data_IF_479821485899
#
_entry.id   IF_479821485899
#
_cell.length_a   1.000
_cell.length_b   1.000
_cell.length_c   1.000
_cell.angle_alpha   90.00
_cell.angle_beta   90.00
_cell.angle_gamma   90.00
#
_symmetry.space_group_name_H-M   'P 1'
#
loop_
_entity.id
_entity.type
_entity.pdbx_description
1 polymer ?
#
# COMPACT_ATOMS: atom_id res chain seq x y z
N UNK A 1 -13.48 -15.53 -23.17
CA UNK A 1 -12.19 -15.35 -22.15
C UNK A 1 -12.53 -14.33 -21.20
N UNK A 2 -12.23 -15.07 -19.88
CA UNK A 2 -12.21 -14.30 -18.54
C UNK A 2 -10.93 -12.92 -18.94
N UNK A 3 -11.46 -12.61 -17.78
CA UNK A 3 -10.55 -10.87 -17.66
C UNK A 3 -9.25 -11.32 -16.90
N UNK A 4 -9.37 -12.37 -16.07
CA UNK A 4 -8.22 -12.75 -15.33
C UNK A 4 -6.75 -13.07 -16.88
N UNK A 5 -7.42 -13.71 -17.68
CA UNK A 5 -6.72 -13.96 -18.62
C UNK A 5 -6.00 -13.07 -19.59
N UNK A 6 -7.01 -12.03 -20.01
CA UNK A 6 -6.53 -10.54 -20.35
C UNK A 6 -5.27 -10.14 -19.59
N UNK A 7 -5.56 -10.03 -18.26
CA UNK A 7 -4.58 -9.58 -17.13
C UNK A 7 -3.21 -10.08 -17.05
N UNK A 8 -3.22 -11.62 -17.40
CA UNK A 8 -2.44 -12.38 -17.59
C UNK A 8 -1.27 -11.56 -18.98
N UNK A 9 -1.77 -11.81 -20.03
CA UNK A 9 -1.81 -11.25 -21.29
C UNK A 9 -1.29 -9.73 -21.42
N UNK A 10 -1.78 -9.02 -21.14
CA UNK A 10 -1.35 -7.66 -20.55
C UNK A 10 0.17 -7.35 -20.18
N UNK A 11 -0.20 -8.01 -18.59
CA UNK A 11 1.11 -8.16 -17.53
C UNK A 11 2.12 -8.81 -18.59
N UNK A 12 2.43 -9.80 -19.08
CA UNK A 12 3.15 -10.34 -20.00
C UNK A 12 3.98 -9.42 -21.71
N UNK A 13 3.29 -8.21 -22.01
CA UNK A 13 3.40 -7.61 -22.67
C UNK A 13 3.81 -6.30 -22.37
N UNK A 14 3.50 -5.93 -20.94
CA UNK A 14 4.17 -4.87 -20.36
C UNK A 14 5.59 -5.55 -19.91
N UNK A 15 5.31 -6.16 -19.39
CA UNK A 15 6.56 -6.32 -18.43
C UNK A 15 8.28 -6.73 -20.13
N UNK A 16 7.63 -7.16 -20.66
CA UNK A 16 8.40 -7.35 -22.41
C UNK A 16 9.22 -6.43 -22.78
N UNK A 17 8.24 -5.13 -22.67
CA UNK A 17 7.85 -3.61 -22.82
C UNK A 17 9.30 -3.00 -22.22
N UNK A 18 8.58 -2.80 -21.12
CA UNK A 18 9.43 -2.12 -20.11
C UNK A 18 9.49 -2.96 -19.14
N UNK A 19 11.20 -3.75 -18.84
CA UNK A 19 11.55 -4.55 -18.16
C UNK A 19 11.44 -4.23 -16.44
N UNK A 20 11.59 -2.95 -16.33
CA UNK A 20 11.90 -2.56 -14.88
C UNK A 20 10.42 -1.50 -14.73
N UNK A 21 9.37 -1.66 -15.06
CA UNK A 21 8.23 -1.05 -14.82
C UNK A 21 8.05 -1.54 -13.52
N UNK A 22 7.61 -1.12 -12.25
CA UNK A 22 6.10 -1.25 -11.05
C UNK A 22 4.89 -1.97 -11.62
N UNK A 23 4.49 -3.07 -12.06
CA UNK A 23 3.51 -4.01 -12.17
C UNK A 23 2.47 -4.18 -11.29
N UNK A 24 1.09 -3.67 -10.73
CA UNK A 24 0.42 -4.01 -9.93
C UNK A 24 -1.11 -4.73 -10.54
N UNK A 25 -1.39 -5.91 -10.72
CA UNK A 25 -2.80 -6.41 -11.20
C UNK A 25 -3.64 -6.93 -10.54
N UNK A 26 -4.97 -7.08 -11.19
CA UNK A 26 -5.76 -7.40 -10.19
C UNK A 26 -6.64 -8.76 -10.49
N UNK A 27 -6.68 -9.50 -9.77
CA UNK A 27 -7.63 -10.99 -10.26
C UNK A 27 -8.94 -10.68 -9.41
N UNK A 28 -9.84 -11.47 -9.87
CA UNK A 28 -11.09 -12.22 -9.43
C UNK A 28 -11.08 -13.40 -8.55
N UNK A 29 -10.34 -14.42 -8.89
CA UNK A 29 -10.49 -15.25 -8.29
C UNK A 29 -8.54 -15.86 -7.86
N UNK A 30 -8.69 -16.09 -6.49
CA UNK A 30 -7.40 -17.01 -5.62
C UNK A 30 -6.08 -17.83 -6.63
N UNK A 31 -7.35 -18.27 -7.41
CA UNK A 31 -6.30 -19.38 -8.29
C UNK A 31 -5.56 -19.06 -9.29
N UNK A 32 -5.70 -17.39 -9.92
CA UNK A 32 -5.11 -17.06 -10.87
C UNK A 32 -4.31 -15.78 -10.46
N UNK A 33 -3.92 -15.99 -9.15
CA UNK A 33 -2.50 -15.56 -8.24
C UNK A 33 -1.54 -15.45 -8.81
N UNK A 34 -1.02 -16.96 -8.79
CA UNK A 34 0.11 -17.68 -9.52
C UNK A 34 0.73 -17.44 -10.99
N UNK A 35 -0.43 -17.38 -11.51
CA UNK A 35 -0.45 -17.11 -13.19
C UNK A 35 0.21 -15.81 -13.46
N UNK A 36 -0.72 -14.70 -12.70
CA UNK A 36 -0.48 -13.37 -12.74
C UNK A 36 1.55 -13.21 -12.03
N UNK A 37 1.99 -13.86 -10.90
CA UNK A 37 3.23 -13.46 -10.53
C UNK A 37 3.84 -14.20 -11.39
N UNK A 38 3.89 -15.30 -11.61
CA UNK A 38 4.94 -15.80 -12.84
C UNK A 38 4.72 -14.88 -14.08
N UNK A 39 3.70 -13.94 -14.37
CA UNK A 39 3.21 -13.37 -15.86
C UNK A 39 4.31 -12.08 -15.63
N UNK A 40 5.17 -11.59 -14.45
CA UNK A 40 5.94 -10.58 -14.16
C UNK A 40 5.22 -9.58 -13.39
N UNK A 41 3.46 -9.60 -12.84
CA UNK A 41 3.45 -8.84 -11.80
C UNK A 41 4.42 -8.23 -10.23
N UNK A 42 4.25 -7.53 -9.60
CA UNK A 42 4.61 -7.49 -9.23
C UNK A 42 4.07 -7.51 -7.50
N UNK A 43 2.84 -6.97 -7.98
CA UNK A 43 1.93 -7.25 -6.88
C UNK A 43 -0.13 -7.38 -7.24
N UNK A 44 -0.88 -8.18 -7.34
CA UNK A 44 -1.42 -8.62 -7.38
C UNK A 44 -2.32 -8.61 -6.24
N UNK A 45 -3.53 -7.69 -6.32
CA UNK A 45 -4.83 -7.98 -5.75
C UNK A 45 -5.91 -8.60 -5.80
N UNK A 46 -5.99 -9.64 -5.04
CA UNK A 46 -7.49 -10.14 -5.77
C UNK A 46 -8.73 -9.74 -4.87
N UNK A 47 -9.37 -9.24 -6.05
CA UNK A 47 -10.82 -7.79 -5.36
C UNK A 47 -11.84 -8.85 -4.60
N UNK A 48 -12.11 -10.23 -5.28
CA UNK A 48 -13.39 -10.78 -4.16
C UNK A 48 -13.06 -11.33 -3.01
N UNK A 49 -11.88 -10.93 -2.50
CA UNK A 49 -11.36 -11.83 -1.32
C UNK A 49 -11.55 -10.53 -0.96
N UNK A 50 -10.94 -9.41 -0.97
CA UNK A 50 -10.70 -7.68 -0.28
C UNK A 50 -12.06 -7.53 -0.09
N UNK A 51 -12.96 -7.70 -1.16
CA UNK A 51 -14.68 -7.38 -1.09
C UNK A 51 -15.35 -7.63 0.20
N UNK A 52 -14.95 -9.50 0.21
CA UNK A 52 -15.56 -10.34 1.22
C UNK A 52 -15.19 -10.33 2.44
N UNK A 53 -14.09 -9.56 2.60
CA UNK A 53 -13.73 -9.24 3.90
C UNK A 53 -13.64 -7.77 4.07
N UNK A 54 -13.95 -7.00 3.73
CA UNK A 54 -15.35 -5.59 3.92
C UNK A 54 -16.31 -5.76 3.98
N UNK A 55 -16.77 -6.34 3.32
CA UNK A 55 -18.49 -6.72 3.47
C UNK A 55 -18.67 -7.44 5.24
N UNK A 56 -17.84 -8.61 5.34
CA UNK A 56 -17.53 -9.00 6.84
C UNK A 56 -17.61 -8.18 7.72
N UNK A 57 -16.62 -7.29 7.69
CA UNK A 57 -16.25 -6.05 8.95
C UNK A 57 -16.97 -5.17 8.66
N UNK A 58 -17.60 -4.93 8.13
CA UNK A 58 -18.96 -4.35 7.81
C UNK A 58 -20.21 -4.32 8.48
N UNK A 59 -20.44 -5.45 8.62
CA UNK A 59 -21.10 -6.41 10.09
C UNK A 59 -21.11 -6.20 11.31
N UNK A 60 -20.03 -6.64 11.65
CA UNK A 60 -19.34 -6.92 13.23
C UNK A 60 -18.58 -4.98 13.39
N UNK A 61 -17.86 -4.52 12.65
CA UNK A 61 -17.23 -3.21 13.16
C UNK A 61 -17.08 -2.18 12.15
N UNK A 62 -18.74 -1.75 11.51
CA UNK A 62 -18.51 -0.67 10.32
C UNK A 62 -18.00 0.77 10.59
N UNK A 63 -17.10 0.86 12.18
CA UNK A 63 -16.18 2.24 11.94
C UNK A 63 -14.90 1.64 11.45
N UNK A 64 -14.50 0.34 11.38
CA UNK A 64 -12.95 0.05 10.73
C UNK A 64 -13.30 0.22 9.10
N UNK A 65 -14.39 -0.19 8.66
CA UNK A 65 -14.46 -0.21 7.26
C UNK A 65 -14.93 1.37 6.45
N UNK A 66 -15.34 2.50 7.56
CA UNK A 66 -15.36 3.63 7.30
C UNK A 66 -13.90 4.13 7.32
N UNK A 67 -13.23 4.04 8.22
CA UNK A 67 -12.08 4.38 8.34
C UNK A 67 -10.94 4.20 7.27
N UNK A 68 -11.00 2.36 6.85
CA UNK A 68 -10.46 2.04 5.54
C UNK A 68 -10.74 2.96 4.52
N UNK A 69 -12.34 3.71 4.20
CA UNK A 69 -12.64 3.94 2.99
C UNK A 69 -11.96 5.74 3.43
N UNK A 70 -12.19 5.91 3.99
CA UNK A 70 -11.71 7.34 3.82
C UNK A 70 -10.44 7.51 3.67
N UNK A 71 -8.57 6.42 4.55
CA UNK A 71 -7.96 6.06 3.90
C UNK A 71 -7.83 5.89 2.12
N UNK A 72 -8.58 5.06 2.22
CA UNK A 72 -8.14 4.57 0.81
C UNK A 72 -8.72 5.47 -0.78
N UNK A 73 -9.35 6.71 -0.06
CA UNK A 73 -10.04 8.02 -0.88
C UNK A 73 -8.87 8.93 -0.89
N UNK A 74 -8.61 9.52 -2.05
CA UNK A 74 -7.59 10.51 -2.28
C UNK A 74 -8.74 12.30 -1.92
N UNK A 75 -8.10 12.93 -1.32
CA UNK A 75 -8.85 14.01 -0.86
C UNK A 75 -8.54 14.55 0.46
N UNK A 76 -9.55 14.87 1.11
CA UNK A 76 -10.06 15.22 2.52
C UNK A 76 -9.72 13.76 3.80
N UNK A 77 -9.07 14.06 4.60
CA UNK A 77 -8.90 13.37 5.73
C UNK A 77 -7.98 12.36 6.05
N UNK A 78 -7.85 11.44 6.48
CA UNK A 78 -6.73 10.45 6.95
C UNK A 78 -5.78 9.82 5.27
N UNK A 79 -5.08 9.67 4.84
CA UNK A 79 -4.23 8.86 3.93
C UNK A 79 -3.10 7.80 4.94
N UNK A 80 -2.50 7.20 4.10
CA UNK A 80 -1.42 6.70 4.44
C UNK A 80 -0.51 6.96 3.50
N UNK A 81 0.28 7.21 3.90
CA UNK A 81 1.77 8.17 3.14
C UNK A 81 3.22 7.37 3.36
N UNK A 82 4.31 7.17 2.23
CA UNK A 82 5.51 6.71 2.63
C UNK A 82 6.92 7.79 2.19
N UNK A 83 7.68 8.12 3.42
CA UNK A 83 8.71 8.93 3.31
C UNK A 83 10.01 7.97 3.81
N UNK A 84 11.00 8.88 3.52
CA UNK A 84 12.16 8.44 4.06
C UNK A 84 12.66 9.09 5.35
N UNK A 85 13.11 8.33 6.05
CA UNK A 85 13.77 8.60 7.64
C UNK A 85 14.30 9.45 7.33
N UNK A 86 14.64 10.76 8.76
CA UNK A 86 15.45 11.96 8.43
C UNK A 86 16.63 11.34 9.65
N UNK A 87 17.49 11.90 9.42
CA UNK A 87 18.79 11.48 10.13
C UNK A 87 18.79 11.99 11.98
N UNK A 88 17.88 12.82 12.22
CA UNK A 88 17.48 12.90 13.26
C UNK A 88 16.81 11.65 14.54
N UNK A 89 15.92 11.11 13.18
CA UNK A 89 15.40 9.82 13.33
C UNK A 89 15.52 8.48 13.75
N UNK A 90 17.25 8.66 13.29
CA UNK A 90 17.29 6.81 13.44
C UNK A 90 18.17 6.81 14.34
N UNK A 91 18.01 5.33 14.88
CA UNK A 91 18.33 4.86 16.17
C UNK A 91 16.99 5.01 17.22
N UNK A 92 16.09 5.61 16.62
CA UNK A 92 14.70 6.16 17.65
C UNK A 92 13.76 4.93 17.46
N UNK A 93 12.81 4.41 18.38
CA UNK A 93 11.52 3.73 17.69
C UNK A 93 10.30 4.54 17.45
N UNK A 94 10.28 4.04 16.31
CA UNK A 94 9.40 4.68 15.44
C UNK A 94 7.43 5.36 16.29
N UNK A 95 7.52 4.13 17.16
CA UNK A 95 6.18 4.34 18.27
C UNK A 95 6.24 6.14 18.72
N UNK A 96 7.45 6.02 18.95
CA UNK A 96 7.64 7.55 19.59
C UNK A 96 8.20 9.12 19.16
N UNK A 97 7.77 8.58 17.72
CA UNK A 97 7.61 9.66 16.37
C UNK A 97 6.51 10.52 16.30
N UNK A 98 6.69 11.80 16.15
CA UNK A 98 5.59 12.70 15.97
C UNK A 98 4.24 12.05 15.18
N UNK A 99 4.64 11.34 13.76
CA UNK A 99 3.92 10.86 13.62
C UNK A 99 3.31 9.63 13.77
N UNK A 100 1.95 9.23 13.19
CA UNK A 100 1.54 7.78 13.28
C UNK A 100 1.78 6.66 12.59
N UNK A 101 3.27 6.15 13.12
CA UNK A 101 3.79 5.03 11.67
C UNK A 101 2.90 3.91 12.29
N UNK A 102 2.70 3.33 10.97
CA UNK A 102 2.11 2.03 11.18
C UNK A 102 3.20 0.73 10.81
N UNK A 103 4.50 1.14 10.19
CA UNK A 103 5.73 0.42 9.87
C UNK A 103 6.53 1.22 9.00
N UNK A 104 7.72 0.34 8.97
CA UNK A 104 8.77 0.42 8.17
C UNK A 104 9.32 -0.28 7.41
N UNK A 105 9.70 0.10 5.88
CA UNK A 105 9.93 -0.57 4.69
C UNK A 105 11.47 -0.59 4.74
N UNK A 106 11.71 -1.58 4.41
CA UNK A 106 13.70 -1.39 4.66
C UNK A 106 13.80 -2.43 3.35
N UNK A 107 14.89 -2.11 2.49
CA UNK A 107 15.13 -2.93 1.37
C UNK A 107 14.16 -3.42 1.09
N UNK A 108 12.86 -3.03 1.00
CA UNK A 108 11.70 -2.72 0.10
C UNK A 108 10.51 -4.29 0.81
N UNK A 109 11.34 -4.67 1.76
CA UNK A 109 10.39 -5.49 2.89
C UNK A 109 9.89 -4.43 3.63
N UNK A 110 7.97 -4.78 3.95
CA UNK A 110 7.21 -3.85 4.74
C UNK A 110 7.45 -4.52 5.99
N UNK A 111 7.85 -4.20 7.55
CA UNK A 111 8.05 -4.83 8.92
C UNK A 111 6.81 -3.91 9.66
N UNK A 112 5.82 -4.50 10.08
CA UNK A 112 4.57 -3.67 10.61
C UNK A 112 5.35 -3.33 11.92
N UNK A 113 4.50 -2.21 12.58
CA UNK A 113 4.77 -1.73 13.45
C UNK A 113 4.99 -1.98 15.12
N UNK A 114 4.74 -3.53 15.12
CA UNK A 114 4.64 -4.17 16.28
C UNK A 114 5.92 -5.27 16.15
N UNK A 115 6.98 -5.40 14.90
CA UNK A 115 7.45 -6.48 14.36
C UNK A 115 8.52 -5.69 15.57
N UNK A 116 9.99 -6.71 15.60
CA UNK A 116 10.73 -6.70 16.68
C UNK A 116 12.15 -5.84 15.63
N UNK A 117 12.22 -6.52 14.41
CA UNK A 117 12.49 -5.62 12.93
C UNK A 117 12.56 -4.24 13.01
N UNK A 118 11.02 -3.55 13.43
CA UNK A 118 10.39 -2.46 13.59
C UNK A 118 11.22 -1.07 14.74
N UNK A 119 11.20 -2.01 16.08
CA UNK A 119 11.69 -1.43 16.63
C UNK A 119 12.82 -0.07 16.91
N UNK A 120 13.93 -0.62 15.92
CA UNK A 120 14.84 0.53 15.90
C UNK A 120 14.71 0.94 14.58
N UNK A 121 15.00 2.73 13.78
CA UNK A 121 14.74 2.82 12.89
C UNK A 121 16.50 2.90 12.49
N UNK A 122 16.78 2.68 10.74
CA UNK A 122 17.72 2.60 10.53
C UNK A 122 17.98 3.08 9.26
N UNK A 123 19.24 3.84 8.81
CA UNK A 123 19.28 4.40 8.07
C UNK A 123 19.08 3.58 6.39
N UNK A 124 18.46 4.93 5.92
CA UNK A 124 17.68 4.53 4.61
C UNK A 124 16.07 3.26 4.40
N UNK A 125 16.02 3.32 5.80
CA UNK A 125 14.22 3.02 5.89
C UNK A 125 13.38 4.12 5.73
N UNK A 126 12.34 3.40 5.24
CA UNK A 126 11.14 4.24 4.90
C UNK A 126 10.14 4.11 5.96
N UNK A 127 9.52 4.94 6.32
CA UNK A 127 8.50 5.04 7.10
C UNK A 127 6.76 5.02 6.67
N UNK A 128 6.00 4.20 6.45
CA UNK A 128 4.50 4.08 6.62
C UNK A 128 3.93 4.84 7.54
N UNK A 129 3.49 5.51 7.49
CA UNK A 129 2.39 6.61 7.96
C UNK A 129 1.14 6.92 8.03
N UNK A 130 0.12 7.33 8.59
CA UNK A 130 -0.93 8.38 8.40
C UNK A 130 -0.75 9.81 8.17
N UNK A 131 -0.94 10.23 7.12
CA UNK A 131 -0.75 11.83 6.84
C UNK A 131 -2.44 11.88 6.78
N UNK A 132 -2.51 13.12 7.91
CA UNK A 132 -3.94 14.11 7.67
C UNK A 132 -3.37 14.96 6.22
N UNK A 133 -4.32 14.91 5.44
CA UNK A 133 -4.81 15.70 4.04
C UNK A 133 -5.39 16.82 4.30
N UNK A 134 -4.97 18.28 3.68
CA UNK A 134 -5.89 19.28 4.14
C UNK A 134 -6.21 19.77 2.57
N UNK A 135 -7.48 20.37 2.78
CA UNK A 135 -8.12 20.73 1.45
C UNK A 135 -7.04 21.76 0.78
N UNK A 136 -6.28 22.62 1.50
CA UNK A 136 -5.48 23.94 1.00
C UNK A 136 -4.31 22.68 0.61
N UNK A 137 -4.06 22.13 0.81
CA UNK A 137 -2.66 21.52 0.17
C UNK A 137 -2.93 20.79 -1.36
N UNK A 138 -4.13 20.43 -1.75
CA UNK A 138 -4.40 20.31 -3.21
C UNK A 138 -4.71 20.83 -3.85
N UNK A 139 -5.03 22.39 -3.42
CA UNK A 139 -5.29 23.36 -4.17
C UNK A 139 -3.44 23.72 -4.47
N UNK A 140 -2.90 23.72 -3.79
CA UNK A 140 -1.74 24.39 -4.17
C UNK A 140 -0.45 23.58 -5.04
N UNK A 141 -0.90 22.00 -5.35
CA UNK A 141 -0.25 20.97 -5.78
C UNK A 141 -0.65 20.67 -7.53
N UNK A 142 -1.67 21.65 -7.56
CA UNK A 142 -2.53 22.12 -8.60
C UNK A 142 -2.42 22.75 -9.23
N UNK A 143 -1.53 23.60 -9.17
CA UNK A 143 -1.01 25.03 -9.64
C UNK A 143 0.50 25.07 -10.01
N UNK A 144 1.07 24.19 -9.31
CA UNK A 144 2.49 24.16 -9.66
C UNK A 144 2.23 22.74 -10.75
#
# INVERSE_FOLDING_TARGET
>A
PNMDDTAVLVTLSVREIAPSATIVASVRESENLHLLKQSGADSVVISSETAGRMLGLATVTPSVVEMMEDLLSPGEGFSIAERLVEADEVGANPRHLADIVLGVVRSGELYRIDSPEAETVEPGDRLLYVRRVFREDLEDQARG
#
